data_IF_897053224659
#
_entry.id   IF_897053224659
#
_cell.length_a   1.000
_cell.length_b   1.000
_cell.length_c   1.000
_cell.angle_alpha   90.00
_cell.angle_beta   90.00
_cell.angle_gamma   90.00
#
_symmetry.space_group_name_H-M   'P 1'
#
loop_
_entity.id
_entity.type
_entity.pdbx_description
1 polymer ?
#
# COMPACT_ATOMS: atom_id res chain seq x y z
N UNK A 1 12.43 7.08 5.78
CA UNK A 1 13.37 7.24 4.35
C UNK A 1 12.24 7.49 3.46
N UNK A 2 12.42 8.33 1.53
CA UNK A 2 11.47 8.32 1.03
C UNK A 2 12.19 7.93 -0.23
N UNK A 3 11.86 6.86 -1.05
CA UNK A 3 12.36 6.36 -2.37
C UNK A 3 11.39 6.99 -3.65
N UNK A 4 11.39 7.59 -4.54
CA UNK A 4 10.80 8.47 -5.53
C UNK A 4 11.44 8.37 -6.89
N UNK A 5 10.71 8.34 -7.81
CA UNK A 5 11.05 8.83 -9.49
C UNK A 5 11.63 9.92 -9.44
N UNK A 6 10.60 10.80 -8.50
CA UNK A 6 10.57 12.07 -8.91
C UNK A 6 10.21 12.46 -7.67
N UNK A 7 10.55 13.33 -7.02
CA UNK A 7 10.37 13.78 -5.65
C UNK A 7 8.78 14.57 -5.31
N UNK A 8 8.11 14.12 -4.76
CA UNK A 8 6.63 14.48 -4.82
C UNK A 8 6.32 14.33 -3.20
N UNK A 9 6.77 13.38 -2.21
CA UNK A 9 5.76 13.19 -0.83
C UNK A 9 6.68 14.54 0.04
N UNK A 10 5.51 14.92 0.93
CA UNK A 10 6.32 15.93 1.84
C UNK A 10 6.10 15.90 3.02
N UNK A 11 7.33 15.03 3.81
CA UNK A 11 6.77 14.42 4.82
C UNK A 11 7.34 15.15 6.29
N UNK A 12 6.63 15.47 7.16
CA UNK A 12 6.54 16.86 7.80
C UNK A 12 7.15 16.22 9.26
N UNK A 13 8.14 14.95 9.21
CA UNK A 13 9.22 14.99 10.16
C UNK A 13 10.47 15.15 10.18
N UNK A 14 11.06 15.39 11.25
CA UNK A 14 12.08 15.82 11.31
C UNK A 14 13.34 15.14 10.59
N UNK A 15 13.44 13.73 11.28
CA UNK A 15 14.40 13.18 10.66
C UNK A 15 13.92 12.16 9.45
N UNK A 16 14.28 12.84 8.28
CA UNK A 16 13.95 12.54 6.58
C UNK A 16 14.35 12.74 5.52
N UNK A 17 14.96 11.38 5.16
CA UNK A 17 16.52 11.27 4.31
C UNK A 17 15.04 10.98 2.87
N UNK A 18 15.43 11.23 1.73
CA UNK A 18 14.57 11.59 0.40
C UNK A 18 15.65 10.96 -0.06
N UNK A 19 15.48 9.96 -1.53
CA UNK A 19 16.23 9.23 -2.40
C UNK A 19 15.08 9.21 -3.74
N UNK A 20 15.95 10.36 -4.37
CA UNK A 20 15.17 10.09 -6.11
C UNK A 20 16.00 8.84 -7.11
N UNK A 21 15.20 8.40 -7.77
CA UNK A 21 15.95 7.36 -9.07
C UNK A 21 16.57 8.78 -9.90
N UNK A 22 17.57 7.84 -10.72
CA UNK A 22 18.55 8.57 -11.62
C UNK A 22 17.99 7.94 -12.59
N UNK A 23 17.81 8.78 -14.19
CA UNK A 23 17.64 8.44 -15.26
C UNK A 23 19.51 7.84 -15.49
N UNK A 24 19.55 7.07 -16.80
CA UNK A 24 20.80 7.59 -17.15
C UNK A 24 21.21 8.79 -17.92
N UNK A 25 22.71 8.72 -17.88
CA UNK A 25 22.86 9.92 -19.06
C UNK A 25 22.82 9.43 -20.59
N UNK A 26 23.56 10.12 -21.24
CA UNK A 26 23.04 10.55 -22.79
C UNK A 26 24.24 8.69 -23.46
N UNK A 27 25.04 8.53 -22.48
CA UNK A 27 26.17 7.64 -23.04
C UNK A 27 24.87 6.25 -22.30
N UNK A 28 24.16 6.58 -21.85
CA UNK A 28 23.47 4.98 -21.12
C UNK A 28 24.11 4.55 -19.80
N UNK A 29 24.77 5.56 -19.42
CA UNK A 29 25.51 5.17 -17.56
C UNK A 29 25.02 5.90 -16.62
N UNK A 30 25.58 5.78 -15.66
CA UNK A 30 24.79 6.13 -14.44
C UNK A 30 23.54 6.23 -13.60
N UNK A 31 22.49 5.27 -14.09
CA UNK A 31 21.50 5.30 -13.82
C UNK A 31 21.59 4.59 -12.21
N UNK A 32 20.64 5.58 -11.61
CA UNK A 32 20.58 4.71 -10.13
C UNK A 32 18.66 4.58 -10.04
N UNK A 33 18.34 3.59 -9.68
CA UNK A 33 17.37 2.64 -10.15
C UNK A 33 16.89 2.46 -8.49
N UNK A 34 15.45 2.28 -8.41
CA UNK A 34 14.72 2.10 -7.16
C UNK A 34 14.85 1.34 -6.61
N UNK A 35 15.36 -0.09 -6.92
CA UNK A 35 15.99 -1.59 -6.03
C UNK A 35 17.49 -1.01 -5.88
N UNK A 36 17.88 -0.24 -6.42
CA UNK A 36 19.51 0.20 -5.94
C UNK A 36 19.50 0.87 -4.64
N UNK A 37 18.56 1.87 -4.60
CA UNK A 37 18.25 3.03 -3.64
C UNK A 37 17.54 2.21 -2.40
N UNK A 38 16.39 1.07 -2.74
CA UNK A 38 16.12 0.09 -1.82
C UNK A 38 16.97 -0.19 -0.54
N UNK A 39 18.19 -1.50 -1.93
CA UNK A 39 19.18 -1.75 -0.53
C UNK A 39 20.19 -1.39 0.02
N UNK A 40 20.11 0.02 -0.81
CA UNK A 40 20.77 1.20 -0.13
C UNK A 40 20.36 1.64 1.08
N UNK A 41 19.04 2.08 1.52
CA UNK A 41 18.47 2.63 1.96
C UNK A 41 18.26 1.75 3.75
N UNK A 42 18.69 -0.07 3.33
CA UNK A 42 18.44 -0.70 4.69
C UNK A 42 20.17 -0.12 5.51
N UNK A 43 20.98 -0.27 4.60
CA UNK A 43 21.90 -0.33 5.76
C UNK A 43 22.07 1.77 6.05
N UNK A 44 20.88 2.16 6.38
CA UNK A 44 20.82 3.51 6.57
C UNK A 44 20.05 3.55 8.41
N UNK A 45 19.84 2.42 8.27
CA UNK A 45 19.01 1.78 9.92
C UNK A 45 17.53 2.99 9.64
N UNK A 46 16.66 2.77 8.84
CA UNK A 46 15.56 3.82 9.03
C UNK A 46 14.57 2.83 9.62
N UNK A 47 13.55 3.73 10.67
CA UNK A 47 12.45 3.04 10.88
C UNK A 47 11.24 2.83 9.93
N UNK A 48 11.30 3.80 8.78
CA UNK A 48 10.06 3.64 7.84
C UNK A 48 10.87 3.67 6.29
N UNK A 49 10.61 3.13 5.63
CA UNK A 49 10.57 3.28 3.71
C UNK A 49 9.59 3.40 3.43
N UNK A 50 8.95 4.50 2.34
CA UNK A 50 8.45 4.64 2.05
C UNK A 50 8.16 4.43 0.44
N UNK A 51 7.73 4.27 -0.02
CA UNK A 51 8.31 3.99 -1.54
C UNK A 51 7.48 5.17 -2.50
N UNK A 52 7.55 5.50 -3.54
CA UNK A 52 6.71 6.53 -3.72
C UNK A 52 5.75 5.79 -4.61
N UNK A 53 6.58 4.51 -5.36
CA UNK A 53 5.53 3.71 -6.23
C UNK A 53 5.80 2.65 -6.61
N UNK A 54 5.83 1.33 -6.15
CA UNK A 54 6.57 0.18 -6.78
C UNK A 54 5.73 -0.03 -8.49
N UNK A 55 6.85 -0.85 -9.33
CA UNK A 55 6.62 -0.86 -10.63
C UNK A 55 7.28 -2.33 -11.11
N UNK A 56 8.37 -3.00 -10.42
CA UNK A 56 8.99 -3.58 -10.95
C UNK A 56 9.91 -4.68 -10.00
N UNK A 57 10.77 -4.92 -10.09
CA UNK A 57 12.04 -5.80 -9.10
C UNK A 57 11.51 -5.60 -8.03
N UNK A 58 11.91 -4.17 -7.65
CA UNK A 58 12.09 -3.42 -6.49
C UNK A 58 11.07 -4.09 -5.37
N UNK A 59 9.96 -4.61 -5.66
CA UNK A 59 8.87 -5.16 -4.81
C UNK A 59 9.39 -5.95 -4.10
N UNK A 60 10.15 -6.97 -4.44
CA UNK A 60 11.08 -8.26 -3.59
C UNK A 60 11.60 -7.37 -2.34
N UNK A 61 12.89 -6.60 -2.86
CA UNK A 61 13.15 -6.22 -1.47
C UNK A 61 12.49 -5.44 -0.71
N UNK A 62 11.32 -4.80 -1.21
CA UNK A 62 10.80 -4.26 -0.41
C UNK A 62 9.53 -4.65 0.65
N UNK A 63 9.11 -6.26 0.31
CA UNK A 63 8.66 -7.31 1.06
C UNK A 63 9.39 -7.87 1.54
N UNK A 64 10.96 -7.84 1.53
CA UNK A 64 11.80 -8.42 2.48
C UNK A 64 11.80 -7.06 3.53
N UNK A 65 12.50 -5.94 3.04
CA UNK A 65 12.13 -4.59 4.38
C UNK A 65 11.18 -4.44 5.05
N UNK A 66 10.45 -4.96 4.53
CA UNK A 66 8.81 -5.12 5.36
C UNK A 66 9.15 -6.07 6.50
N UNK A 67 9.35 -7.29 6.33
CA UNK A 67 9.72 -8.64 6.88
C UNK A 67 10.45 -8.07 7.89
N UNK A 68 11.69 -7.49 7.69
CA UNK A 68 12.58 -7.29 8.20
C UNK A 68 12.91 -6.37 9.52
N UNK A 69 11.82 -5.97 9.86
CA UNK A 69 12.18 -4.71 10.76
C UNK A 69 11.75 -3.14 10.62
N UNK A 70 11.33 -3.15 9.22
CA UNK A 70 11.11 -1.81 8.78
C UNK A 70 9.56 -1.81 8.92
N UNK A 71 9.10 -1.97 10.38
CA UNK A 71 7.62 -1.97 10.29
C UNK A 71 6.93 0.05 10.01
N UNK A 72 5.97 -0.28 9.32
CA UNK A 72 4.73 0.96 9.17
C UNK A 72 5.20 1.76 7.84
N UNK A 73 6.54 0.68 6.41
CA UNK A 73 6.78 0.90 5.67
C UNK A 73 5.56 0.99 4.81
N UNK A 74 5.44 1.94 3.21
CA UNK A 74 4.27 1.53 2.75
C UNK A 74 4.75 2.28 1.10
N UNK A 75 3.98 1.75 0.07
CA UNK A 75 3.69 1.93 -0.80
C UNK A 75 2.71 2.38 -2.04
N UNK A 76 2.30 2.73 -2.77
CA UNK A 76 1.50 2.80 -3.97
C UNK A 76 1.96 1.54 -4.95
N UNK A 77 0.89 1.24 -5.30
CA UNK A 77 0.47 0.70 -6.80
C UNK A 77 -0.53 0.80 -7.32
N UNK A 78 -0.50 0.60 -8.76
CA UNK A 78 -1.96 1.28 -9.98
C UNK A 78 -2.28 -0.14 -9.66
N UNK A 79 -3.91 -0.39 -8.87
CA UNK A 79 -4.78 -1.79 -9.31
C UNK A 79 -6.27 -1.06 -9.40
N UNK A 80 -7.21 -2.12 -9.57
CA UNK A 80 -8.25 -1.25 -9.84
C UNK A 80 -9.24 -1.98 -8.83
N UNK A 81 -8.47 -3.07 -8.06
CA UNK A 81 -9.10 -3.43 -7.06
C UNK A 81 -8.02 -3.75 -5.52
N UNK A 82 -8.57 -3.83 -4.62
CA UNK A 82 -7.12 -4.24 -3.50
C UNK A 82 -7.06 -6.08 -3.92
N UNK A 83 -7.55 -6.85 -4.24
CA UNK A 83 -7.24 -8.15 -5.22
C UNK A 83 -6.47 -7.92 -6.22
N UNK A 84 -6.12 -7.00 -6.77
CA UNK A 84 -5.68 -6.86 -8.55
C UNK A 84 -4.51 -5.97 -7.48
N UNK A 85 -4.29 -5.33 -6.47
CA UNK A 85 -2.90 -4.99 -5.95
C UNK A 85 -2.01 -5.92 -5.07
N UNK A 86 -2.56 -6.87 -4.70
CA UNK A 86 -1.80 -8.36 -4.37
C UNK A 86 -1.52 -9.27 -5.81
N UNK A 87 -2.31 -9.51 -6.33
CA UNK A 87 -2.02 -10.19 -7.80
C UNK A 87 -0.73 -9.72 -8.72
N UNK A 88 -0.90 -7.97 -8.98
CA UNK A 88 0.05 -7.68 -9.37
C UNK A 88 2.15 -7.33 -8.51
N UNK A 89 1.67 -7.45 -7.67
CA UNK A 89 2.24 -7.70 -6.19
C UNK A 89 3.46 -8.53 -6.65
N UNK A 90 2.57 -9.57 -6.16
CA UNK A 90 3.06 -11.29 -6.77
C UNK A 90 3.91 -11.04 -8.30
N UNK A 91 3.38 -10.40 -9.50
CA UNK A 91 3.80 -10.47 -10.61
C UNK A 91 4.78 -9.63 -10.71
N UNK A 92 4.97 -8.50 -9.94
CA UNK A 92 6.21 -7.89 -9.82
C UNK A 92 7.41 -8.63 -9.25
N UNK A 93 7.18 -9.35 -8.03
CA UNK A 93 8.29 -9.97 -7.18
C UNK A 93 9.06 -10.96 -8.44
N UNK A 94 7.51 -11.87 -9.02
CA UNK A 94 8.49 -12.53 -10.06
C UNK A 94 9.58 -12.07 -11.01
N UNK A 95 9.13 -10.77 -11.33
CA UNK A 95 10.43 -10.40 -12.68
C UNK A 95 11.67 -9.95 -11.66
N UNK A 96 11.92 -9.76 -10.51
CA UNK A 96 13.07 -10.20 -10.09
C UNK A 96 13.81 -11.27 -9.96
N UNK A 97 13.28 -12.43 -10.84
CA UNK A 97 13.78 -13.14 -11.48
C UNK A 97 14.52 -14.60 -10.87
N UNK A 98 14.08 -14.77 -9.18
CA UNK A 98 14.60 -15.25 -8.18
C UNK A 98 14.21 -16.42 -8.23
N UNK A 99 12.93 -17.52 -8.94
CA UNK A 99 12.98 -18.52 -9.26
C UNK A 99 12.23 -19.05 -7.94
N UNK A 100 11.69 -18.52 -7.03
CA UNK A 100 10.80 -18.66 -6.25
C UNK A 100 9.15 -19.31 -6.68
N UNK A 101 8.85 -20.42 -5.78
CA UNK A 101 7.53 -21.09 -6.25
C UNK A 101 6.81 -19.43 -5.21
N UNK A 102 5.26 -19.57 -6.44
CA UNK A 102 4.40 -18.84 -6.31
C UNK A 102 3.94 -19.38 -4.77
N UNK A 103 3.70 -19.79 -3.97
CA UNK A 103 2.78 -20.18 -2.86
C UNK A 103 3.85 -19.19 -1.94
N UNK A 104 5.53 -19.28 -2.07
CA UNK A 104 6.57 -18.44 -1.26
C UNK A 104 6.47 -16.83 -1.63
N UNK A 105 6.10 -16.34 -2.69
CA UNK A 105 5.78 -15.34 -3.03
C UNK A 105 4.51 -14.65 -2.53
N UNK A 106 3.40 -15.21 -2.33
CA UNK A 106 2.15 -15.04 -1.66
C UNK A 106 2.48 -15.29 -0.18
N UNK A 107 3.42 -15.90 0.41
CA UNK A 107 3.77 -15.90 1.54
C UNK A 107 4.53 -14.69 2.30
N UNK A 108 5.30 -14.46 1.28
CA UNK A 108 5.87 -13.25 1.63
C UNK A 108 4.99 -12.05 1.90
N UNK A 109 4.15 -11.86 0.45
CA UNK A 109 2.92 -10.80 0.70
C UNK A 109 2.26 -10.21 1.50
N UNK A 110 1.63 -11.78 2.07
CA UNK A 110 0.86 -11.87 3.22
C UNK A 110 1.31 -11.62 4.75
N UNK A 111 2.59 -11.49 4.46
CA UNK A 111 3.19 -11.66 5.84
C UNK A 111 3.66 -10.10 6.18
N UNK A 112 3.76 -9.23 4.72
CA UNK A 112 4.31 -7.74 5.01
C UNK A 112 3.06 -7.19 4.90
N UNK A 113 2.45 -7.15 4.31
CA UNK A 113 1.10 -6.05 4.13
C UNK A 113 -0.40 -6.85 4.85
N UNK A 114 -0.53 -5.27 5.76
CA UNK A 114 -1.11 -5.67 6.63
C UNK A 114 -2.76 -5.08 6.27
N UNK A 115 -2.46 -4.21 5.29
CA UNK A 115 -3.63 -3.23 4.87
C UNK A 115 -3.65 -2.78 3.70
N UNK A 116 -4.90 -2.60 2.77
CA UNK A 116 -4.95 -2.27 1.40
C UNK A 116 -5.57 -1.25 1.40
N UNK A 117 -5.10 0.34 0.72
CA UNK A 117 -6.20 0.99 0.98
C UNK A 117 -6.55 1.64 -0.75
N UNK A 118 -7.63 1.36 -1.29
CA UNK A 118 -7.86 1.83 -2.73
C UNK A 118 -8.04 3.19 -3.00
N UNK A 119 -7.84 3.60 -3.36
CA UNK A 119 -8.26 4.68 -4.37
C UNK A 119 -8.63 4.86 -5.79
N UNK A 120 -9.83 6.01 -5.87
CA UNK A 120 -10.19 5.91 -7.27
C UNK A 120 -10.86 7.25 -7.45
N UNK A 121 -10.03 7.69 -8.89
CA UNK A 121 -11.13 9.10 -9.43
C UNK A 121 -11.85 8.61 -10.01
N UNK A 122 -12.81 9.30 -9.31
CA UNK A 122 -14.42 9.19 -10.09
C UNK A 122 -14.95 10.17 -11.37
N UNK A 123 -15.91 9.60 -11.36
CA UNK A 123 -16.05 10.51 -12.92
C UNK A 123 -16.43 12.11 -13.06
N UNK A 124 -17.09 12.37 -11.88
CA UNK A 124 -16.89 13.91 -11.52
C UNK A 124 -15.44 14.66 -10.99
N UNK A 125 -14.05 13.82 -11.37
CA UNK A 125 -12.73 14.44 -11.50
C UNK A 125 -12.48 13.71 -10.32
N UNK A 126 -13.45 13.79 -8.58
CA UNK A 126 -12.89 13.58 -7.49
C UNK A 126 -11.99 12.52 -7.20
N UNK A 127 -10.76 12.36 -6.10
CA UNK A 127 -10.64 10.81 -5.79
C UNK A 127 -11.30 10.31 -4.36
N UNK A 128 -11.77 9.27 -4.08
CA UNK A 128 -12.51 8.95 -3.02
C UNK A 128 -11.97 7.36 -2.21
N UNK A 129 -11.62 6.98 -1.55
CA UNK A 129 -11.01 5.83 -0.97
C UNK A 129 -12.74 4.64 -1.05
N UNK A 130 -12.29 3.95 -1.74
CA UNK A 130 -13.25 2.93 -2.46
C UNK A 130 -13.23 1.46 -1.72
N UNK A 131 -12.34 1.34 -0.69
CA UNK A 131 -12.02 0.45 -0.16
C UNK A 131 -10.92 0.41 0.82
N UNK A 132 -11.05 -0.20 1.65
CA UNK A 132 -10.39 -0.53 2.80
C UNK A 132 -10.24 -2.04 3.06
N UNK A 133 -9.21 -2.55 2.95
CA UNK A 133 -8.96 -3.93 3.15
C UNK A 133 -7.97 -4.33 4.08
N UNK A 134 -8.40 -5.53 5.16
CA UNK A 134 -7.54 -5.80 6.10
C UNK A 134 -6.63 -7.24 5.03
N UNK A 135 -5.48 -7.25 5.33
CA UNK A 135 -5.04 -8.87 5.10
C UNK A 135 -5.28 -10.03 6.11
N UNK A 136 -5.43 -11.01 5.96
CA UNK A 136 -5.59 -11.63 7.30
C UNK A 136 -4.88 -13.21 7.30
N UNK A 137 -4.08 -13.69 6.28
CA UNK A 137 -3.21 -14.65 6.04
C UNK A 137 -3.40 -15.16 4.87
N UNK A 138 -3.28 -16.20 4.44
CA UNK A 138 -3.24 -17.17 3.88
C UNK A 138 -3.90 -18.60 4.00
N UNK A 139 -4.79 -18.81 3.42
CA UNK A 139 -5.65 -20.34 3.11
C UNK A 139 -5.14 -20.89 2.16
N UNK A 140 -4.80 -21.91 1.87
CA UNK A 140 -3.57 -23.16 0.95
C UNK A 140 -2.77 -22.10 0.11
N UNK A 141 -3.36 -21.66 -0.74
CA UNK A 141 -2.48 -20.81 -1.83
C UNK A 141 -3.10 -19.55 -2.29
N UNK A 142 -4.20 -19.28 -1.53
CA UNK A 142 -4.19 -18.00 -1.73
C UNK A 142 -4.45 -17.09 -0.35
N UNK A 143 -4.22 -15.81 -0.76
CA UNK A 143 -4.01 -14.59 -0.09
C UNK A 143 -5.51 -14.25 0.88
N UNK A 144 -5.48 -14.29 2.16
CA UNK A 144 -7.18 -14.30 2.25
C UNK A 144 -6.86 -12.84 2.93
N UNK A 145 -7.97 -12.10 2.40
CA UNK A 145 -8.30 -10.80 3.30
C UNK A 145 -9.84 -10.48 3.13
N UNK A 146 -10.14 -9.62 4.08
CA UNK A 146 -11.72 -8.57 4.27
C UNK A 146 -11.51 -7.45 4.12
N UNK A 147 -12.80 -7.03 3.20
CA UNK A 147 -13.27 -5.43 3.17
C UNK A 147 -13.51 -4.89 4.80
N UNK A 148 -13.45 -4.19 5.75
CA UNK A 148 -13.34 -3.34 6.85
C UNK A 148 -14.30 -2.02 6.07
N UNK A 149 -14.06 -1.24 5.31
CA UNK A 149 -14.68 -0.61 4.81
C UNK A 149 -14.86 -0.07 3.44
N UNK A 150 -15.79 0.14 2.65
CA UNK A 150 -16.12 0.12 1.28
C UNK A 150 -17.31 1.30 0.75
N UNK A 151 -16.78 2.06 -0.13
CA UNK A 151 -17.98 3.01 -0.38
C UNK A 151 -18.72 2.87 -1.82
N UNK A 152 -19.95 2.79 -1.35
CA UNK A 152 -20.95 2.84 -2.49
C UNK A 152 -21.60 3.75 -3.37
N UNK A 153 -21.54 3.99 -4.55
CA UNK A 153 -21.65 5.21 -5.01
C UNK A 153 -23.33 4.75 -4.86
N UNK A 154 -24.10 6.16 -5.04
CA UNK A 154 -25.44 5.74 -5.04
C UNK A 154 -25.95 7.06 -6.71
N UNK A 155 -25.25 7.90 -6.88
CA UNK A 155 -25.32 8.47 -7.81
C UNK A 155 -24.66 9.63 -8.07
N UNK A 156 -25.40 10.66 -8.69
CA UNK A 156 -24.91 12.17 -9.08
C UNK A 156 -25.95 13.41 -8.49
N UNK A 157 -25.25 14.17 -7.61
CA UNK A 157 -25.94 15.15 -6.77
C UNK A 157 -26.66 16.06 -7.46
N UNK A 158 -27.31 17.43 -7.32
CA UNK A 158 -27.58 18.62 -8.19
C UNK A 158 -26.44 19.20 -8.64
N UNK A 159 -25.22 18.80 -7.88
CA UNK A 159 -23.99 19.90 -8.15
C UNK A 159 -23.15 18.91 -8.86
N UNK A 160 -23.22 17.75 -9.78
CA UNK A 160 -22.44 16.89 -10.54
C UNK A 160 -21.80 16.31 -10.06
N UNK A 161 -21.70 16.41 -8.48
CA UNK A 161 -20.52 14.93 -8.02
C UNK A 161 -21.24 13.95 -7.81
N UNK A 162 -20.71 13.27 -7.39
CA UNK A 162 -20.43 11.61 -7.18
C UNK A 162 -21.17 11.61 -5.67
N UNK A 163 -22.25 11.42 -5.00
CA UNK A 163 -22.94 11.20 -3.91
C UNK A 163 -22.88 9.34 -3.68
N UNK A 164 -22.36 9.03 -2.63
CA UNK A 164 -22.61 7.84 -1.82
C UNK A 164 -22.18 7.70 -0.85
N UNK A 165 -22.10 6.80 0.06
CA UNK A 165 -21.96 6.29 1.33
C UNK A 165 -20.60 5.17 1.49
N UNK A 166 -20.22 5.54 2.94
CA UNK A 166 -18.75 5.00 2.96
C UNK A 166 -19.54 3.81 4.18
N UNK A 167 -19.17 2.30 4.18
CA UNK A 167 -20.14 1.67 5.35
C UNK A 167 -18.98 0.75 5.37
N UNK A 168 -18.62 0.60 6.75
CA UNK A 168 -18.09 -0.75 7.59
C UNK A 168 -18.74 -1.75 6.83
N UNK A 169 -18.15 -2.86 6.80
CA UNK A 169 -18.36 -4.23 6.82
C UNK A 169 -19.06 -5.12 7.95
N UNK A 170 -18.82 -4.52 9.00
CA UNK A 170 -19.25 -5.17 10.29
C UNK A 170 -18.47 -5.54 10.99
N UNK A 171 -17.01 -6.16 10.10
CA UNK A 171 -16.17 -7.09 10.95
C UNK A 171 -15.27 -5.64 11.87
N UNK A 172 -14.66 -6.42 12.70
CA UNK A 172 -14.02 -5.90 13.25
C UNK A 172 -12.25 -6.51 13.14
N UNK A 173 -11.64 -5.42 12.92
CA UNK A 173 -10.17 -5.40 12.73
C UNK A 173 -9.56 -6.25 13.32
N UNK A 174 -8.74 -7.17 12.81
CA UNK A 174 -7.25 -7.75 13.75
C UNK A 174 -6.69 -6.61 13.96
N UNK A 175 -6.21 -6.01 12.89
CA UNK A 175 -5.23 -4.78 13.77
C UNK A 175 -5.37 -3.71 14.71
N UNK A 176 -6.72 -3.62 15.06
CA UNK A 176 -7.70 -3.03 16.23
C UNK A 176 -6.86 -2.97 17.51
N UNK A 177 -6.25 -4.67 17.79
CA UNK A 177 -5.32 -4.83 19.06
C UNK A 177 -4.11 -4.20 18.74
N UNK A 178 -3.49 -3.93 17.78
CA UNK A 178 -2.10 -2.70 17.65
C UNK A 178 -2.37 -1.68 17.61
N UNK A 179 -3.28 -0.81 17.37
CA UNK A 179 -3.61 0.76 17.72
C UNK A 179 -4.15 0.64 19.55
N UNK A 180 -4.49 -0.42 19.67
CA UNK A 180 -5.08 0.10 20.94
C UNK A 180 -3.75 -0.36 21.98
N UNK A 181 -3.12 -1.10 21.52
CA UNK A 181 -1.62 -1.03 22.17
C UNK A 181 -0.94 0.26 22.23
N UNK A 182 -0.83 0.86 20.69
CA UNK A 182 -0.24 2.02 20.24
C UNK A 182 -0.86 3.11 21.22
N UNK A 183 -2.09 2.89 22.21
CA UNK A 183 -2.41 4.06 22.77
C UNK A 183 -3.60 4.67 21.66
N UNK A 184 -3.51 3.77 20.47
CA UNK A 184 -5.18 4.57 19.99
C UNK A 184 -6.13 3.71 19.99
N UNK A 185 -7.38 4.45 20.68
CA UNK A 185 -8.27 3.93 20.51
C UNK A 185 -9.66 4.04 19.65
N UNK A 186 -9.95 3.69 18.80
CA UNK A 186 -11.19 4.09 17.72
C UNK A 186 -12.32 4.41 18.69
N UNK A 187 -13.23 5.16 18.15
CA UNK A 187 -14.82 5.34 18.63
C UNK A 187 -15.28 4.33 18.44
N UNK A 188 -16.77 3.75 19.39
CA UNK A 188 -16.91 2.57 20.16
C UNK A 188 -17.76 2.09 18.60
N UNK A 189 -18.27 3.03 17.75
CA UNK A 189 -19.01 2.75 16.90
C UNK A 189 -18.51 3.40 15.32
N UNK A 190 -17.46 2.94 15.59
CA UNK A 190 -16.36 3.29 13.53
C UNK A 190 -16.79 2.29 12.93
N UNK A 191 -16.99 1.12 13.68
CA UNK A 191 -17.64 -0.07 12.30
C UNK A 191 -18.45 -0.65 12.55
N UNK A 192 -19.72 0.27 12.69
CA UNK A 192 -21.13 0.62 12.84
C UNK A 192 -21.82 1.47 11.90
N UNK A 193 -20.98 2.38 12.26
CA UNK A 193 -21.57 3.91 11.31
C UNK A 193 -21.48 3.82 9.94
N UNK A 194 -22.44 4.33 9.69
CA UNK A 194 -22.32 4.59 7.75
C UNK A 194 -22.32 6.17 7.49
N UNK A 195 -21.31 6.20 7.10
CA UNK A 195 -21.53 7.97 6.60
C UNK A 195 -21.69 8.15 4.87
N UNK A 196 -22.50 9.45 4.82
CA UNK A 196 -22.72 9.86 3.60
C UNK A 196 -21.00 10.76 3.60
N UNK A 197 -21.06 10.23 1.73
CA UNK A 197 -19.95 11.40 1.10
C UNK A 197 -20.45 11.89 0.14
N UNK A 198 -20.36 12.96 0.00
CA UNK A 198 -20.22 14.42 -1.42
C UNK A 198 -19.67 14.36 -1.97
#
# INVERSE_FOLDING_TARGET
>A
VTIEDAAELQIQQENVVRLETRPPNVEGKGAVRQRQLLINSLRMRPDRIIIGEVRGDEAFDMLQAMNTGHEGSMTTIHANSCRDALSRLESMVAMANLNLPDRAIRQQISAAIGIVVQISRLSDGTRKVMNIAEITGMEDEIITMQDIFSFHRRGIGPNGRVVGVFRPSGIRPKFLERLRVSGIIPAQDLFDRTMEVN
#
